data_IF_548244146441
#
_entry.id   IF_548244146441
#
_cell.length_a   1.000
_cell.length_b   1.000
_cell.length_c   1.000
_cell.angle_alpha   90.00
_cell.angle_beta   90.00
_cell.angle_gamma   90.00
#
_symmetry.space_group_name_H-M   'P 1'
#
loop_
_entity.id
_entity.type
_entity.pdbx_description
1 polymer ?
#
# COMPACT_ATOMS: atom_id res chain seq x y z
N UNK A 1 5.30 5.19 21.99
CA UNK A 1 4.90 4.63 20.80
C UNK A 1 3.71 3.52 21.37
N UNK A 2 3.15 3.61 20.39
CA UNK A 2 1.68 2.57 21.32
C UNK A 2 1.90 1.40 20.66
N UNK A 3 1.52 0.56 21.61
CA UNK A 3 1.78 -1.19 21.53
C UNK A 3 1.39 -1.66 19.87
N UNK A 4 0.23 -1.19 19.20
CA UNK A 4 0.34 -1.72 17.97
C UNK A 4 0.88 -1.18 17.02
N UNK A 5 1.95 0.08 16.90
CA UNK A 5 2.68 0.25 16.66
C UNK A 5 4.30 -0.28 16.31
N UNK A 6 4.49 -1.17 17.65
CA UNK A 6 5.42 -2.19 17.77
C UNK A 6 5.25 -3.23 17.04
N UNK A 7 4.12 -3.58 17.06
CA UNK A 7 3.72 -5.08 16.20
C UNK A 7 4.06 -4.93 15.18
N UNK A 8 3.95 -3.92 14.46
CA UNK A 8 3.99 -4.15 13.26
C UNK A 8 5.01 -3.68 12.86
N UNK A 9 5.76 -2.91 13.39
CA UNK A 9 7.27 -2.34 12.96
C UNK A 9 8.19 -3.03 14.14
N UNK A 10 8.12 -4.48 14.50
CA UNK A 10 8.97 -5.74 14.25
C UNK A 10 10.01 -6.03 13.94
N UNK A 11 11.20 -6.03 14.60
CA UNK A 11 12.57 -5.70 13.43
C UNK A 11 12.43 -6.78 12.77
N UNK A 12 11.83 -8.22 13.05
CA UNK A 12 12.29 -9.25 12.46
C UNK A 12 10.96 -9.69 11.22
N UNK A 13 9.66 -8.56 11.68
CA UNK A 13 8.72 -8.33 10.54
C UNK A 13 9.47 -7.59 9.00
N UNK A 14 9.96 -6.41 9.50
CA UNK A 14 10.99 -5.66 8.94
C UNK A 14 12.10 -6.57 7.88
N UNK A 15 13.16 -7.20 8.56
CA UNK A 15 13.42 -8.23 7.89
C UNK A 15 13.12 -9.51 7.08
N UNK A 16 11.85 -9.61 7.67
CA UNK A 16 11.02 -10.76 6.66
C UNK A 16 10.42 -9.75 4.90
N UNK A 17 9.84 -9.33 5.79
CA UNK A 17 9.21 -8.24 4.54
C UNK A 17 9.90 -7.21 3.20
N UNK A 18 11.42 -6.79 4.11
CA UNK A 18 11.97 -6.65 2.81
C UNK A 18 11.89 -5.47 2.24
N UNK A 19 10.79 -3.98 2.58
CA UNK A 19 10.05 -3.29 1.94
C UNK A 19 10.70 -2.58 0.19
N UNK A 20 11.72 -2.18 0.88
CA UNK A 20 12.52 -1.61 -0.67
C UNK A 20 12.63 -2.47 -1.31
N UNK A 21 13.12 -3.59 -1.43
CA UNK A 21 13.46 -4.38 -2.22
C UNK A 21 12.46 -5.06 -2.89
N UNK A 22 11.26 -5.30 -2.13
CA UNK A 22 10.30 -6.05 -2.77
C UNK A 22 9.67 -4.74 -3.69
N UNK A 23 9.52 -3.78 -3.49
CA UNK A 23 9.43 -2.41 -4.04
C UNK A 23 9.77 -2.54 -5.68
N UNK A 24 11.51 -2.60 -5.71
CA UNK A 24 12.38 -2.67 -6.62
C UNK A 24 11.87 -4.12 -7.41
N UNK A 25 11.50 -5.31 -6.93
CA UNK A 25 11.13 -6.74 -7.27
C UNK A 25 10.17 -6.41 -8.41
N UNK A 26 9.14 -5.14 -7.96
CA UNK A 26 8.22 -5.93 -8.46
C UNK A 26 8.49 -4.50 -9.51
N UNK A 27 9.20 -3.68 -10.03
CA UNK A 27 9.44 -2.95 -10.77
C UNK A 27 8.75 -1.51 -10.36
N UNK A 28 8.71 -1.15 -9.20
CA UNK A 28 8.04 0.19 -8.89
C UNK A 28 9.42 1.31 -9.64
N UNK A 29 8.97 2.39 -9.83
CA UNK A 29 9.71 3.35 -10.74
C UNK A 29 9.39 4.58 -10.17
N UNK A 30 10.25 5.86 -10.63
CA UNK A 30 10.08 6.89 -10.65
C UNK A 30 8.69 7.14 -11.41
N UNK A 31 7.54 8.34 -11.21
CA UNK A 31 6.35 8.58 -11.92
C UNK A 31 5.05 8.10 -11.76
N UNK A 32 5.49 6.45 -11.07
CA UNK A 32 3.85 5.93 -10.78
C UNK A 32 3.45 6.17 -9.73
N UNK A 33 2.00 5.60 -10.32
CA UNK A 33 0.31 6.36 -9.37
C UNK A 33 1.01 5.12 -8.13
N UNK A 34 0.78 4.84 -6.65
CA UNK A 34 0.81 3.95 -5.95
C UNK A 34 -0.30 4.20 -5.07
N UNK A 35 -1.13 2.79 -4.79
CA UNK A 35 -1.78 2.60 -3.94
C UNK A 35 -1.84 1.76 -2.79
N UNK A 36 -1.55 2.23 -2.03
CA UNK A 36 -0.87 1.12 -0.28
C UNK A 36 -2.17 0.69 0.37
N UNK A 37 -3.35 -0.61 0.11
CA UNK A 37 -4.35 -0.36 0.32
C UNK A 37 -3.98 -1.63 1.73
N UNK A 38 -4.23 -1.07 3.02
CA UNK A 38 -4.51 -1.27 4.28
C UNK A 38 -2.66 -1.19 5.02
N UNK A 39 -2.25 0.09 4.26
CA UNK A 39 -1.43 0.39 4.77
C UNK A 39 -0.70 0.70 5.97
N UNK A 40 -1.36 0.53 7.32
CA UNK A 40 -0.77 0.11 8.86
C UNK A 40 0.00 0.86 8.86
N UNK A 41 1.25 0.62 9.18
CA UNK A 41 1.86 1.94 9.72
C UNK A 41 3.20 2.54 8.71
N UNK A 42 3.05 1.98 7.57
CA UNK A 42 3.17 2.48 6.69
C UNK A 42 5.00 2.13 5.93
N UNK A 43 4.91 1.02 6.49
CA UNK A 43 5.75 -0.08 6.03
C UNK A 43 6.19 0.26 4.55
N UNK A 44 5.37 0.14 3.55
CA UNK A 44 5.48 -0.32 2.25
C UNK A 44 5.34 1.36 1.56
N UNK A 45 4.36 2.49 2.10
CA UNK A 45 3.90 3.84 2.23
C UNK A 45 5.17 4.22 1.74
N UNK A 46 5.46 4.46 2.70
CA UNK A 46 7.06 5.75 3.12
C UNK A 46 8.57 5.47 2.00
N UNK A 47 8.66 3.94 1.59
CA UNK A 47 9.47 3.59 1.17
C UNK A 47 9.29 3.80 -0.51
N UNK A 48 7.55 3.42 -0.62
CA UNK A 48 7.24 3.95 -2.25
C UNK A 48 7.14 5.04 -2.81
N UNK A 49 6.49 5.86 -1.53
CA UNK A 49 6.41 7.34 -1.56
C UNK A 49 7.83 8.27 -2.16
N UNK A 50 8.91 7.40 -1.91
CA UNK A 50 10.47 7.59 -1.53
C UNK A 50 11.30 7.12 -3.27
N UNK A 51 10.44 6.03 -3.49
CA UNK A 51 11.07 5.52 -4.49
C UNK A 51 10.38 6.04 -6.17
N UNK A 52 9.27 6.71 -5.72
CA UNK A 52 8.47 6.70 -6.99
C UNK A 52 8.28 8.33 -7.13
N UNK A 53 8.29 9.29 -6.21
CA UNK A 53 8.26 10.50 -6.05
C UNK A 53 6.93 11.02 -7.03
N UNK A 54 6.38 10.40 -7.04
CA UNK A 54 4.51 10.82 -7.18
C UNK A 54 3.57 10.43 -6.46
N UNK A 55 2.67 10.24 -6.71
CA UNK A 55 1.22 10.39 -5.84
C UNK A 55 1.04 8.54 -5.29
N UNK A 56 1.40 8.67 -4.09
CA UNK A 56 0.99 7.45 -2.97
C UNK A 56 0.43 7.40 -2.27
N UNK A 57 -1.44 6.83 -2.84
CA UNK A 57 -2.77 6.69 -1.93
C UNK A 57 -2.21 5.94 -0.79
N UNK A 58 -2.25 5.79 0.74
CA UNK A 58 -2.38 5.28 1.75
C UNK A 58 -3.50 5.28 2.45
N UNK A 59 -4.20 3.59 2.38
CA UNK A 59 -5.55 3.52 2.81
C UNK A 59 -5.89 2.55 3.69
N UNK A 60 -6.30 3.05 4.66
CA UNK A 60 -6.36 2.07 5.38
C UNK A 60 -8.29 2.20 6.59
N UNK A 61 -8.25 1.17 7.06
CA UNK A 61 -10.25 1.09 7.28
C UNK A 61 -9.56 1.44 9.31
N UNK A 62 -8.38 1.52 9.61
CA UNK A 62 -7.43 2.44 10.85
C UNK A 62 -7.48 3.60 11.47
N UNK A 63 -8.04 4.38 11.70
CA UNK A 63 -8.38 6.19 12.40
C UNK A 63 -6.50 6.43 13.02
N UNK A 64 -6.15 5.43 13.26
CA UNK A 64 -4.88 5.43 14.39
C UNK A 64 -3.46 4.83 13.36
N UNK A 65 -3.58 4.18 12.32
CA UNK A 65 -2.77 3.69 11.46
C UNK A 65 -2.42 4.66 10.55
N UNK A 66 -3.60 5.66 9.69
CA UNK A 66 -3.68 6.66 9.39
C UNK A 66 -2.64 7.93 9.94
N UNK A 67 -2.95 8.20 11.21
CA UNK A 67 -2.25 9.06 12.18
C UNK A 67 -0.64 8.70 12.25
N UNK A 68 -0.29 7.57 12.26
CA UNK A 68 0.78 7.04 12.49
C UNK A 68 1.57 7.62 11.05
N UNK A 69 1.36 7.45 9.94
CA UNK A 69 1.87 7.65 8.84
C UNK A 69 1.76 9.15 8.43
N UNK A 70 1.24 10.23 9.11
CA UNK A 70 0.79 11.61 9.19
C UNK A 70 2.19 11.93 9.90
N UNK A 71 2.12 11.38 11.03
CA UNK A 71 3.27 11.85 12.36
C UNK A 71 4.72 11.23 11.19
N UNK A 72 5.29 10.26 10.35
CA UNK A 72 6.27 9.78 9.80
C UNK A 72 6.31 10.74 8.42
N UNK A 73 5.54 11.40 7.83
CA UNK A 73 5.26 11.94 6.44
C UNK A 73 6.21 13.57 6.72
N UNK A 74 5.17 13.88 8.02
CA UNK A 74 5.57 15.20 8.60
C UNK A 74 6.88 15.01 8.79
N UNK A 75 7.85 14.01 9.64
CA UNK A 75 8.84 14.42 10.23
C UNK A 75 9.80 14.04 9.21
N UNK A 76 9.59 13.25 8.08
CA UNK A 76 10.63 13.41 6.77
C UNK A 76 10.27 13.84 6.02
N UNK A 77 9.33 15.04 5.89
CA UNK A 77 9.26 15.85 4.88
C UNK A 77 8.88 15.64 3.48
N UNK A 78 7.64 14.17 3.81
CA UNK A 78 7.04 13.67 2.44
C UNK A 78 6.26 13.99 2.35
N UNK A 79 6.02 15.01 0.82
CA UNK A 79 4.67 15.76 0.61
C UNK A 79 4.17 14.94 -0.88
N UNK A 80 4.10 13.34 -1.09
CA UNK A 80 3.96 13.30 -2.08
C UNK A 80 2.61 11.47 -1.45
N UNK A 81 2.07 11.57 -0.07
CA UNK A 81 1.56 10.60 0.39
C UNK A 81 -0.04 10.94 0.72
N UNK A 82 -0.99 10.61 -0.08
CA UNK A 82 -2.62 10.88 0.24
C UNK A 82 -3.10 9.83 1.36
N UNK A 83 -3.34 10.62 2.39
CA UNK A 83 -3.85 9.59 3.59
C UNK A 83 -5.20 9.60 3.43
N UNK A 84 -6.22 7.94 2.82
CA UNK A 84 -7.62 7.86 2.66
C UNK A 84 -7.91 7.12 3.70
N UNK A 85 -9.21 7.44 4.79
CA UNK A 85 -9.84 6.58 5.92
C UNK A 85 -11.04 5.92 4.66
N UNK A 86 -10.51 4.28 4.88
CA UNK A 86 -11.65 3.13 4.23
C UNK A 86 -12.52 2.78 4.78
N UNK A 87 -13.88 2.14 4.97
CA UNK A 87 -14.74 1.24 5.80
C UNK A 87 -14.88 0.28 5.21
N UNK A 88 -15.27 0.54 3.82
CA UNK A 88 -16.04 -0.66 2.60
C UNK A 88 -14.98 -1.45 1.93
N UNK A 89 -15.38 -2.06 1.35
CA UNK A 89 -14.49 -2.81 -0.09
C UNK A 89 -14.69 -1.86 -1.27
N UNK A 90 -15.25 -0.70 -1.17
CA UNK A 90 -14.80 0.27 -2.11
C UNK A 90 -14.12 1.37 -2.25
N UNK A 91 -12.95 1.31 -3.00
CA UNK A 91 -11.81 2.59 -2.54
C UNK A 91 -12.35 3.69 -3.37
N UNK A 92 -11.80 5.13 -2.21
CA UNK A 92 -12.30 6.17 -2.94
C UNK A 92 -11.41 6.96 -4.07
N UNK A 93 -11.23 6.16 -5.45
CA UNK A 93 -10.22 6.15 -6.35
C UNK A 93 -11.05 6.11 -7.63
N UNK A 94 -10.42 6.87 -8.86
CA UNK A 94 -10.78 7.11 -10.01
C UNK A 94 -10.48 5.79 -10.72
N UNK A 95 -11.57 5.01 -11.71
CA UNK A 95 -10.95 4.04 -12.61
C UNK A 95 -9.46 4.66 -13.29
N UNK A 96 -8.75 3.00 -13.43
CA UNK A 96 -7.49 3.61 -14.24
C UNK A 96 -6.91 4.86 -13.94
N UNK A 97 -6.21 4.64 -12.32
CA UNK A 97 -5.34 5.73 -11.95
C UNK A 97 -4.30 5.01 -11.55
N UNK A 98 -4.22 3.91 -11.11
CA UNK A 98 -2.83 3.34 -9.91
C UNK A 98 -2.31 2.53 -11.30
N UNK A 99 -0.75 2.54 -11.25
CA UNK A 99 0.07 1.69 -11.77
C UNK A 99 0.35 0.78 -10.44
N UNK A 100 0.62 0.87 -9.83
CA UNK A 100 0.95 -0.55 -8.32
C UNK A 100 -0.30 -0.72 -7.16
N UNK A 101 -0.81 -1.58 -7.09
CA UNK A 101 -1.47 -1.78 -5.65
C UNK A 101 -0.95 -2.73 -5.18
N UNK A 102 -0.64 -2.04 -4.17
CA UNK A 102 -0.10 -3.35 -2.73
C UNK A 102 -1.25 -3.64 -1.70
N UNK A 103 -1.22 -5.05 -1.53
CA UNK A 103 -2.10 -5.11 -0.68
C UNK A 103 -0.68 -6.33 0.05
N UNK A 104 -0.34 -5.92 0.85
CA UNK A 104 0.38 -6.35 2.03
C UNK A 104 -0.42 -6.96 3.23
N UNK A 105 -0.54 -8.36 3.52
CA UNK A 105 -0.82 -8.68 4.70
C UNK A 105 -2.36 -8.33 4.74
N UNK A 106 -3.38 -7.91 3.81
CA UNK A 106 -5.15 -7.22 3.56
C UNK A 106 -6.09 -8.36 3.43
N UNK A 107 -5.50 -9.20 2.46
CA UNK A 107 -6.52 -10.33 1.89
C UNK A 107 -6.88 -11.32 2.85
N UNK A 108 -6.79 -11.65 3.96
CA UNK A 108 -7.04 -12.94 5.03
C UNK A 108 -8.22 -12.09 5.61
N UNK A 109 -8.06 -10.55 5.91
CA UNK A 109 -9.00 -9.73 6.43
C UNK A 109 -10.48 -9.47 5.61
N UNK A 110 -10.29 -9.77 4.36
CA UNK A 110 -11.52 -9.57 2.93
C UNK A 110 -12.14 -10.47 3.09
N UNK A 111 -13.51 -10.41 3.49
CA UNK A 111 -14.66 -11.31 3.55
C UNK A 111 -15.17 -11.95 1.43
N UNK A 112 -15.30 -10.98 1.23
CA UNK A 112 -15.33 -11.36 -0.05
C UNK A 112 -14.27 -11.03 -0.93
N UNK A 113 -13.20 -11.97 -1.08
CA UNK A 113 -11.90 -11.42 -1.61
C UNK A 113 -12.30 -11.21 -3.45
N UNK A 114 -13.15 -11.64 -4.35
CA UNK A 114 -13.70 -11.92 -5.59
C UNK A 114 -14.20 -10.41 -5.86
N UNK A 115 -15.53 -9.77 -4.84
CA UNK A 115 -15.60 -8.95 -5.36
C UNK A 115 -14.51 -7.80 -5.20
N UNK A 116 -13.69 -7.85 -4.33
CA UNK A 116 -12.41 -6.74 -3.32
C UNK A 116 -11.45 -6.82 -4.82
N UNK A 117 -11.15 -7.93 -5.23
CA UNK A 117 -10.09 -8.02 -6.45
C UNK A 117 -10.49 -7.37 -7.70
N UNK A 118 -12.14 -7.51 -8.03
CA UNK A 118 -12.72 -6.91 -9.03
C UNK A 118 -12.39 -5.07 -8.89
N UNK A 119 -12.39 -4.26 -7.70
CA UNK A 119 -12.58 -3.23 -7.19
C UNK A 119 -11.51 -2.94 -7.73
N UNK A 120 -9.94 -3.79 -7.00
CA UNK A 120 -8.46 -2.92 -7.15
C UNK A 120 -8.23 -3.48 -8.52
N UNK A 121 -8.94 -3.76 -9.29
CA UNK A 121 -8.77 -3.93 -10.69
C UNK A 121 -9.00 -2.72 -11.45
N UNK A 122 -10.56 -2.14 -10.98
CA UNK A 122 -11.22 -1.06 -11.72
C UNK A 122 -10.19 0.19 -11.23
N UNK A 123 -9.60 0.09 -10.05
CA UNK A 123 -8.43 1.06 -10.26
C UNK A 123 -7.21 1.55 -11.10
N UNK A 124 -6.80 0.15 -11.35
CA UNK A 124 -6.05 -0.64 -11.93
C UNK A 124 -5.43 0.02 -13.00
N UNK A 125 -4.46 0.70 -13.87
CA UNK A 125 -4.30 0.99 -15.15
C UNK A 125 -4.31 -0.20 -15.96
N UNK A 126 -4.31 0.13 -17.40
CA UNK A 126 -4.19 -1.20 -18.44
C UNK A 126 -2.52 -1.70 -18.09
N UNK A 127 -2.37 -2.80 -17.47
CA UNK A 127 -0.62 -3.56 -17.44
C UNK A 127 -0.59 -2.82 -16.01
N UNK A 128 -1.02 -2.23 -15.10
CA UNK A 128 -1.35 -1.91 -13.68
C UNK A 128 -0.91 -3.49 -13.25
N UNK A 129 -0.26 -3.63 -11.85
CA UNK A 129 0.23 -4.66 -11.16
C UNK A 129 0.03 -4.63 -9.49
N UNK A 130 -0.61 -5.59 -9.42
CA UNK A 130 -0.63 -6.06 -7.96
C UNK A 130 0.69 -6.89 -7.13
N UNK A 131 0.48 -6.01 -6.04
CA UNK A 131 1.87 -7.13 -4.85
C UNK A 131 0.96 -7.62 -3.91
N UNK A 132 1.38 -8.57 -4.09
CA UNK A 132 0.29 -9.58 -2.81
C UNK A 132 1.70 -10.29 -1.92
N UNK A 133 1.68 -9.62 -0.44
CA UNK A 133 2.93 -10.68 0.34
C UNK A 133 2.39 -11.83 1.13
N UNK A 134 2.06 -12.88 0.20
CA UNK A 134 1.10 -13.93 0.72
C UNK A 134 2.58 -15.02 0.67
N UNK A 135 3.53 -14.97 -0.33
CA UNK A 135 4.18 -15.52 -1.00
C UNK A 135 4.61 -15.60 -2.56
N UNK A 136 5.15 -14.70 -3.33
CA UNK A 136 5.10 -13.72 -4.44
C UNK A 136 5.05 -15.19 -5.37
N UNK A 137 4.11 -14.65 -6.65
CA UNK A 137 4.70 -13.61 -7.85
C UNK A 137 3.54 -12.43 -8.11
N UNK A 138 3.81 -11.34 -8.33
CA UNK A 138 3.18 -10.11 -9.43
C UNK A 138 2.77 -10.80 -10.10
N UNK A 139 1.25 -10.71 -10.14
CA UNK A 139 0.26 -11.21 -11.39
C UNK A 139 0.34 -9.84 -12.52
N UNK A 140 1.31 -9.83 -13.57
CA UNK A 140 1.44 -9.32 -14.76
C UNK A 140 -0.07 -10.24 -15.76
N UNK A 141 -1.01 -9.65 -15.80
CA UNK A 141 -2.14 -9.56 -16.89
C UNK A 141 -3.21 -10.16 -16.03
N UNK A 142 -3.57 -8.97 -15.53
CA UNK A 142 -5.37 -9.16 -15.15
C UNK A 142 -6.15 -8.70 -16.42
#
# INVERSE_FOLDING_TARGET
MNSKQLKFENPARLDELKPFETLQKIGLEEGYFVCDIGAGTGIFTLPAARITKNKVYALDINEEMLAIIRGKIETESISNVELMKVKDDHLPLHDNVIDIALMVTVLHEIEDKASFLKEVKRILKKGGKISKNDSYPSISGI
#
